data_IF_755799958988
#
_entry.id   IF_755799958988
#
_cell.length_a   1.000
_cell.length_b   1.000
_cell.length_c   1.000
_cell.angle_alpha   90.00
_cell.angle_beta   90.00
_cell.angle_gamma   90.00
#
_symmetry.space_group_name_H-M   'P 1'
#
loop_
_entity.id
_entity.type
_entity.pdbx_description
1 polymer ?
#
# COMPACT_ATOMS: atom_id res chain seq x y z
N UNK A 1 -21.19 0.39 -8.11
CA UNK A 1 -20.11 -0.49 -7.29
C UNK A 1 -19.00 -0.23 -7.73
N UNK A 2 -18.07 0.81 -6.73
CA UNK A 2 -17.17 1.35 -7.55
C UNK A 2 -15.99 -0.09 -8.13
N UNK A 3 -15.44 0.31 -8.72
CA UNK A 3 -14.31 -1.29 -9.03
C UNK A 3 -13.33 -1.24 -8.18
N UNK A 4 -12.95 -2.15 -7.25
CA UNK A 4 -12.25 -1.90 -6.23
C UNK A 4 -10.60 -1.64 -6.91
N UNK A 5 -10.58 -1.81 -8.31
CA UNK A 5 -8.98 -1.73 -8.73
C UNK A 5 -8.99 -0.16 -9.08
N UNK A 6 -10.04 0.48 -8.89
CA UNK A 6 -10.15 1.94 -9.50
C UNK A 6 -10.19 2.68 -8.08
N UNK A 7 -10.50 2.35 -7.49
CA UNK A 7 -10.54 2.75 -6.10
C UNK A 7 -8.93 2.75 -5.22
N UNK A 8 -8.21 1.70 -5.60
CA UNK A 8 -6.90 1.51 -5.06
C UNK A 8 -5.85 1.82 -5.89
N UNK A 9 -6.10 2.17 -7.47
CA UNK A 9 -5.45 3.23 -8.38
C UNK A 9 -5.68 4.92 -7.63
N UNK A 10 -6.81 5.34 -7.43
CA UNK A 10 -6.82 6.14 -6.92
C UNK A 10 -6.46 6.49 -5.37
N UNK A 11 -6.52 5.17 -4.38
CA UNK A 11 -5.47 5.56 -3.06
C UNK A 11 -4.37 6.09 -3.22
N UNK A 12 -3.33 5.20 -4.23
CA UNK A 12 -1.86 5.84 -4.05
C UNK A 12 -1.50 6.96 -4.62
N UNK A 13 -2.56 6.82 -5.77
CA UNK A 13 -2.67 8.24 -6.61
C UNK A 13 -2.62 9.50 -5.44
N UNK A 14 -3.62 9.47 -4.51
CA UNK A 14 -3.67 10.51 -3.96
C UNK A 14 -3.08 10.85 -2.59
N UNK A 15 -2.48 9.62 -2.28
CA UNK A 15 -1.68 9.60 -1.44
C UNK A 15 -0.46 10.07 -1.81
N UNK A 16 0.72 10.19 -2.89
CA UNK A 16 1.34 10.33 -3.58
C UNK A 16 1.41 11.84 -3.68
N UNK A 17 0.04 12.33 -4.05
CA UNK A 17 0.09 13.65 -4.43
C UNK A 17 -0.50 14.53 -3.12
N UNK A 18 -0.60 13.68 -1.84
CA UNK A 18 -1.06 14.53 -0.55
C UNK A 18 -2.56 15.06 -0.62
N UNK A 19 -2.89 14.60 -1.35
CA UNK A 19 -4.46 15.11 -1.15
C UNK A 19 -5.37 14.06 -0.53
N UNK A 20 -5.05 14.64 0.51
CA UNK A 20 -5.28 13.84 1.69
C UNK A 20 -6.95 13.40 2.03
N UNK A 21 -7.80 14.66 1.66
CA UNK A 21 -9.59 14.93 1.03
C UNK A 21 -9.54 13.59 0.19
N UNK A 22 -9.09 13.61 -0.84
CA UNK A 22 -9.50 12.37 -1.81
C UNK A 22 -9.02 11.57 -1.36
N UNK A 23 -7.92 11.38 -0.80
CA UNK A 23 -7.06 10.03 -0.05
C UNK A 23 -8.47 9.79 0.96
N UNK A 24 -8.94 10.24 1.73
CA UNK A 24 -9.70 9.73 2.45
C UNK A 24 -10.98 9.24 2.19
N UNK A 25 -11.59 9.78 1.32
CA UNK A 25 -12.89 9.81 0.03
C UNK A 25 -12.76 7.86 -0.31
N UNK A 26 -11.40 7.61 -0.55
CA UNK A 26 -10.92 6.05 -0.91
C UNK A 26 -11.32 5.47 0.43
N UNK A 27 -11.79 5.51 1.63
CA UNK A 27 -11.32 4.80 2.52
C UNK A 27 -13.00 4.34 3.65
N UNK A 28 -13.09 3.38 3.65
CA UNK A 28 -14.31 3.02 4.75
C UNK A 28 -14.26 3.90 5.90
N UNK A 29 -15.42 4.68 6.61
CA UNK A 29 -15.35 5.07 8.14
C UNK A 29 -14.04 4.23 9.16
N UNK A 30 -14.42 3.13 9.13
CA UNK A 30 -13.45 2.02 9.89
C UNK A 30 -12.75 1.10 9.45
N UNK A 31 -12.09 2.25 8.51
CA UNK A 31 -10.93 0.99 7.94
C UNK A 31 -9.91 0.71 9.13
N UNK A 32 -9.62 -0.34 8.45
CA UNK A 32 -8.73 -1.13 9.62
C UNK A 32 -7.17 -1.20 8.81
N UNK A 33 -6.09 -0.84 9.22
CA UNK A 33 -4.76 -0.86 9.17
C UNK A 33 -4.07 -1.57 9.95
N UNK A 34 -3.44 -3.08 9.39
CA UNK A 34 -2.34 -3.54 10.13
C UNK A 34 -1.01 -3.71 9.57
N UNK A 35 0.20 -3.74 10.21
CA UNK A 35 1.39 -3.99 9.46
C UNK A 35 2.20 -4.58 10.62
N UNK A 36 2.19 -6.05 10.13
CA UNK A 36 2.17 -7.39 10.93
C UNK A 36 4.23 -7.24 11.24
N UNK A 37 4.86 -6.79 10.30
CA UNK A 37 6.10 -6.56 10.21
C UNK A 37 6.74 -5.62 11.99
N UNK A 38 5.38 -4.45 12.21
CA UNK A 38 5.98 -4.06 13.13
C UNK A 38 4.96 -3.86 14.54
N UNK A 39 4.09 -5.17 13.93
CA UNK A 39 2.86 -5.35 14.83
C UNK A 39 2.01 -4.24 15.35
N UNK A 40 2.10 -3.34 14.51
CA UNK A 40 1.28 -1.95 14.33
C UNK A 40 -0.12 -2.12 13.81
N UNK A 41 -1.31 -1.25 14.63
CA UNK A 41 -2.69 -0.99 13.92
C UNK A 41 -3.21 0.21 14.26
N UNK A 42 -4.02 0.64 13.29
CA UNK A 42 -4.56 1.93 13.08
C UNK A 42 -5.62 1.69 12.76
N UNK A 43 -6.97 2.65 13.75
CA UNK A 43 -8.32 2.26 12.99
C UNK A 43 -8.98 2.97 13.00
N UNK A 44 -10.02 3.18 12.12
CA UNK A 44 -10.61 4.82 11.71
C UNK A 44 -9.66 4.98 10.81
N UNK A 45 -10.73 6.16 9.70
CA UNK A 45 -10.05 6.81 8.65
C UNK A 45 -9.46 7.83 9.18
N UNK A 46 -10.05 8.70 10.16
CA UNK A 46 -8.63 9.89 10.50
C UNK A 46 -7.98 9.81 10.98
N UNK A 47 -7.20 8.37 11.82
CA UNK A 47 -6.44 8.60 12.47
C UNK A 47 -5.24 7.40 11.48
N UNK A 48 -5.92 7.25 10.14
CA UNK A 48 -5.29 6.35 9.16
C UNK A 48 -4.74 7.64 8.08
N UNK A 49 -5.51 8.57 7.89
CA UNK A 49 -5.23 9.96 7.42
C UNK A 49 -4.17 10.46 8.05
N UNK A 50 -4.10 10.97 8.97
CA UNK A 50 -2.80 11.51 10.06
C UNK A 50 -2.00 10.73 9.91
N UNK A 51 -1.77 9.79 10.12
CA UNK A 51 -0.67 8.61 10.44
C UNK A 51 0.43 8.69 8.76
N UNK A 52 -0.75 9.05 7.52
CA UNK A 52 -0.23 9.28 6.58
C UNK A 52 0.62 10.29 5.81
N UNK A 53 -0.26 11.47 7.06
CA UNK A 53 0.05 13.14 7.02
C UNK A 53 0.92 13.37 7.19
N UNK A 54 1.35 12.38 8.41
CA UNK A 54 2.46 13.09 9.39
C UNK A 54 3.96 12.11 9.05
N UNK A 55 3.77 10.58 8.16
CA UNK A 55 4.50 10.23 7.65
C UNK A 55 6.25 11.08 7.18
N UNK A 56 7.19 11.14 7.74
CA UNK A 56 8.43 11.78 7.22
C UNK A 56 8.81 11.77 6.21
N UNK A 57 9.05 12.55 5.32
CA UNK A 57 10.19 12.58 3.98
C UNK A 57 9.40 12.93 2.95
N UNK A 58 10.27 13.25 2.00
CA UNK A 58 9.92 13.39 0.72
C UNK A 58 9.49 12.04 -0.15
N UNK A 59 8.53 11.57 -0.14
CA UNK A 59 8.39 10.08 -0.69
C UNK A 59 7.71 9.85 -1.80
N UNK A 60 7.90 9.22 -2.69
CA UNK A 60 6.94 9.07 -4.16
C UNK A 60 6.40 7.56 -4.08
N UNK A 61 5.43 7.00 -4.64
CA UNK A 61 5.15 5.81 -4.65
C UNK A 61 4.68 5.54 -6.27
N UNK A 62 4.71 4.68 -6.81
CA UNK A 62 4.73 3.82 -8.24
C UNK A 62 4.01 2.72 -8.11
N UNK A 63 2.91 2.29 -8.64
CA UNK A 63 2.17 0.86 -8.87
C UNK A 63 3.12 0.19 -9.97
N UNK A 64 3.92 -0.75 -9.31
CA UNK A 64 4.15 -1.79 -10.46
C UNK A 64 3.06 -2.66 -11.03
N UNK A 65 2.34 -3.24 -9.83
CA UNK A 65 1.15 -4.00 -10.51
C UNK A 65 0.07 -4.26 -9.75
N UNK A 66 -1.57 -4.39 -9.87
CA UNK A 66 -2.66 -3.98 -9.52
C UNK A 66 -3.51 -5.94 -9.41
N UNK A 67 -3.36 -6.42 -8.60
CA UNK A 67 -4.40 -7.32 -9.11
C UNK A 67 -5.92 -7.72 -8.26
N UNK A 68 -7.05 -7.42 -8.89
CA UNK A 68 -7.85 -7.41 -8.10
C UNK A 68 -9.20 -8.11 -8.81
N UNK A 69 -10.15 -8.57 -7.25
CA UNK A 69 -10.99 -9.05 -7.48
C UNK A 69 -12.21 -8.37 -6.72
N UNK A 70 -13.60 -9.49 -6.82
CA UNK A 70 -14.49 -8.46 -6.37
C UNK A 70 -14.16 -8.78 -4.51
N UNK A 71 -14.30 -7.41 -4.37
CA UNK A 71 -14.50 -7.44 -2.68
C UNK A 71 -12.89 -7.52 -2.00
N UNK A 72 -11.55 -7.69 -3.02
CA UNK A 72 -10.11 -7.33 -2.34
C UNK A 72 -9.09 -7.10 -3.70
N UNK A 73 -8.46 -6.66 -3.59
CA UNK A 73 -6.91 -6.38 -4.45
C UNK A 73 -5.65 -6.52 -3.76
N UNK A 74 -4.74 -6.69 -4.41
CA UNK A 74 -3.10 -6.27 -4.04
C UNK A 74 -2.74 -5.58 -4.95
N UNK A 75 -1.69 -4.60 -4.57
CA UNK A 75 -0.64 -3.99 -4.95
C UNK A 75 0.72 -4.17 -4.58
N UNK A 76 1.86 -4.40 -6.21
CA UNK A 76 2.47 -4.22 -5.45
C UNK A 76 2.99 -2.94 -6.11
N UNK A 77 3.75 -2.10 -4.79
CA UNK A 77 4.17 -0.64 -5.54
C UNK A 77 6.39 -0.74 -5.07
N UNK A 78 6.77 0.55 -5.82
CA UNK A 78 7.66 0.96 -5.77
C UNK A 78 7.86 2.08 -4.76
N UNK A 79 8.78 2.57 -3.68
CA UNK A 79 8.57 3.63 -2.87
C UNK A 79 10.39 4.40 -3.32
N UNK A 80 10.00 5.87 -3.32
CA UNK A 80 11.43 6.49 -2.99
C UNK A 80 10.88 6.71 -2.22
N UNK A 81 12.35 7.52 -1.21
CA UNK A 81 12.18 7.85 0.19
C UNK A 81 13.63 8.48 -0.14
N UNK A 82 13.46 10.21 -0.20
CA UNK A 82 14.90 10.90 -0.90
C UNK A 82 15.62 9.95 -1.99
N UNK A 83 16.72 9.30 -1.39
CA UNK A 83 17.26 8.12 -2.02
C UNK A 83 17.38 6.94 -1.98
N UNK A 84 16.43 6.72 -0.73
CA UNK A 84 16.40 4.98 -0.55
C UNK A 84 15.33 4.52 -1.38
N UNK A 85 15.32 3.22 -2.01
CA UNK A 85 14.07 2.70 -2.54
C UNK A 85 13.86 1.04 -1.79
N UNK A 86 12.06 1.40 -1.57
CA UNK A 86 11.12 0.36 -1.19
C UNK A 86 11.11 -0.28 -1.56
N UNK A 87 10.21 -1.75 -2.13
CA UNK A 87 9.43 -2.28 -2.08
C UNK A 87 8.10 -2.58 -1.21
N UNK A 88 6.79 -2.11 -1.59
CA UNK A 88 5.86 -2.68 -0.52
C UNK A 88 4.56 -3.59 -1.39
N UNK A 89 4.30 -4.86 -0.48
CA UNK A 89 3.14 -5.44 -0.94
C UNK A 89 2.03 -4.96 0.10
N UNK A 90 0.45 -4.40 -0.59
CA UNK A 90 -0.57 -3.92 0.23
C UNK A 90 -1.37 -4.64 -0.35
N UNK A 91 -2.19 -5.71 0.52
CA UNK A 91 -3.33 -6.11 0.57
C UNK A 91 -5.11 -4.96 1.21
N UNK A 92 -5.97 -5.44 0.17
CA UNK A 92 -6.70 -4.51 0.62
C UNK A 92 -8.41 -5.25 0.30
N UNK A 93 -9.09 -4.68 1.68
CA UNK A 93 -10.87 -5.41 1.20
C UNK A 93 -11.31 -3.81 0.96
N UNK A 94 -12.90 -4.60 0.32
CA UNK A 94 -13.63 -3.57 0.31
C UNK A 94 -14.86 -3.35 1.09
N UNK A 95 -15.25 -2.20 1.50
CA UNK A 95 -16.86 -2.35 1.94
C UNK A 95 -18.36 -2.43 0.82
N UNK A 96 -19.18 -2.56 1.26
CA UNK A 96 -20.32 -3.00 0.38
C UNK A 96 -20.46 -1.62 -0.91
N UNK A 97 -19.78 -0.96 -0.47
CA UNK A 97 -19.61 0.88 -1.29
C UNK A 97 -18.85 0.79 -2.06
N UNK A 98 -17.64 -0.34 -2.12
CA UNK A 98 -16.18 -0.11 -2.59
C UNK A 98 -14.87 0.47 -1.93
N UNK A 99 -15.22 1.32 -0.96
CA UNK A 99 -14.21 1.86 0.07
C UNK A 99 -13.26 1.25 0.79
N UNK A 100 -12.26 1.49 0.79
CA UNK A 100 -11.05 0.32 1.42
C UNK A 100 -11.69 0.05 2.85
N UNK A 101 -11.95 -1.22 3.25
CA UNK A 101 -12.22 -1.90 4.37
C UNK A 101 -11.11 -2.14 5.57
N UNK A 102 -10.08 -3.03 4.85
CA UNK A 102 -9.05 -3.20 5.64
C UNK A 102 -7.76 -2.53 4.58
N UNK A 103 -6.34 -2.56 5.23
CA UNK A 103 -5.44 -2.50 4.82
C UNK A 103 -4.12 -3.24 5.30
N UNK A 104 -3.44 -3.78 4.84
CA UNK A 104 -2.39 -4.88 5.13
C UNK A 104 -0.88 -4.68 4.13
N UNK A 105 -0.32 -4.12 4.83
CA UNK A 105 1.20 -3.83 4.47
C UNK A 105 2.34 -5.06 5.04
N UNK A 106 2.76 -5.15 3.94
CA UNK A 106 4.13 -5.53 4.19
C UNK A 106 5.52 -4.61 3.07
N UNK A 107 6.06 -4.53 3.85
CA UNK A 107 7.93 -3.76 3.11
C UNK A 107 8.92 -4.40 3.40
N UNK A 108 9.02 -5.50 2.11
CA UNK A 108 10.00 -6.51 2.41
C UNK A 108 11.35 -5.63 1.98
N UNK A 109 12.48 -5.52 2.87
CA UNK A 109 13.88 -5.67 2.62
C UNK A 109 14.67 -6.47 1.83
N UNK A 110 15.40 -5.84 0.90
CA UNK A 110 16.12 -6.93 0.44
C UNK A 110 17.32 -7.90 1.10
N UNK A 111 17.43 -8.87 0.44
CA UNK A 111 18.04 -9.62 1.25
C UNK A 111 18.73 -10.26 0.17
N UNK A 112 20.66 -10.80 0.49
CA UNK A 112 21.31 -11.28 -0.58
C UNK A 112 21.22 -12.82 -0.82
N UNK A 113 21.29 -13.48 -2.20
CA UNK A 113 21.04 -14.76 -2.27
C UNK A 113 21.59 -15.63 -1.21
N UNK A 114 20.96 -17.08 -0.80
CA UNK A 114 21.48 -17.83 -0.40
C UNK A 114 22.87 -18.38 -1.61
N UNK A 115 23.52 -19.10 -1.01
CA UNK A 115 25.23 -19.79 -1.66
C UNK A 115 24.94 -20.69 -2.35
N UNK A 116 24.90 -20.75 -3.49
CA UNK A 116 25.28 -22.81 -4.12
C UNK A 116 24.21 -22.09 -5.64
N UNK A 117 23.54 -21.90 -5.59
CA UNK A 117 22.50 -21.36 -6.24
C UNK A 117 22.87 -20.61 -7.91
N UNK A 118 23.82 -19.64 -7.92
CA UNK A 118 24.55 -19.00 -9.18
C UNK A 118 23.84 -19.50 -10.27
N UNK A 119 24.34 -20.61 -10.23
CA UNK A 119 24.55 -21.34 -11.56
C UNK A 119 23.15 -21.28 -12.00
N UNK A 120 22.32 -21.46 -11.45
CA UNK A 120 20.93 -21.27 -11.97
C UNK A 120 19.93 -20.33 -12.09
N UNK A 121 20.65 -18.95 -11.62
CA UNK A 121 19.98 -18.02 -11.75
C UNK A 121 20.52 -16.99 -12.40
N UNK A 122 19.71 -16.15 -12.73
CA UNK A 122 20.51 -14.57 -13.34
C UNK A 122 19.93 -13.55 -12.57
N UNK A 123 21.04 -12.49 -12.26
CA UNK A 123 20.82 -11.02 -11.81
C UNK A 123 20.10 -10.22 -12.60
N UNK A 124 18.89 -9.66 -12.43
CA UNK A 124 17.98 -9.10 -13.15
C UNK A 124 18.09 -7.48 -12.18
#
# INVERSE_FOLDING_TARGET
>A
MTDLCRTVESYWATADARDWTAFADTLADGVVYSLPQTRERISGREKYVEFNREYPGDWHVRIERVIAEPGQAVTWTHFTVGLEEMHAITFFTADEQGRIATVTDFWPEPYEPPAGRDHLTERY
#
